data_IF_731994565016
#
_entry.id   IF_731994565016
#
_cell.length_a   1.000
_cell.length_b   1.000
_cell.length_c   1.000
_cell.angle_alpha   90.00
_cell.angle_beta   90.00
_cell.angle_gamma   90.00
#
_symmetry.space_group_name_H-M   'P 1'
#
loop_
_entity.id
_entity.type
_entity.pdbx_description
1 polymer ?
#
# COMPACT_ATOMS: atom_id res chain seq x y z
N UNK A 1 26.97 8.29 -13.24
CA UNK A 1 28.37 8.31 -12.42
C UNK A 1 29.41 8.35 -13.45
N UNK A 2 30.65 9.44 -13.18
CA UNK A 2 31.76 8.92 -13.73
C UNK A 2 33.04 7.79 -13.59
N UNK A 3 32.71 6.61 -14.25
CA UNK A 3 33.92 5.72 -14.06
C UNK A 3 35.06 5.53 -14.27
N UNK A 4 36.14 5.35 -13.54
CA UNK A 4 37.84 5.16 -14.18
C UNK A 4 38.31 3.98 -13.94
N UNK A 5 38.63 3.69 -15.17
CA UNK A 5 38.85 2.08 -15.18
C UNK A 5 40.05 1.72 -16.48
N UNK A 6 41.24 1.50 -15.76
CA UNK A 6 42.33 1.07 -17.04
C UNK A 6 42.46 2.11 -18.06
N UNK A 7 43.03 3.74 -17.23
CA UNK A 7 42.84 4.63 -18.12
C UNK A 7 42.04 5.36 -18.57
N UNK A 8 40.61 4.67 -18.46
CA UNK A 8 39.54 5.44 -19.43
C UNK A 8 39.03 5.76 -18.43
N UNK A 9 37.96 7.11 -19.06
CA UNK A 9 36.92 7.17 -18.26
C UNK A 9 35.54 7.20 -19.12
N UNK A 10 34.65 6.85 -18.43
CA UNK A 10 33.08 7.00 -19.14
C UNK A 10 32.13 7.60 -18.14
N UNK A 11 31.10 7.50 -18.75
CA UNK A 11 29.78 8.10 -18.06
C UNK A 11 28.47 7.13 -17.97
N UNK A 12 28.40 6.50 -17.28
CA UNK A 12 27.90 4.93 -16.47
C UNK A 12 26.72 5.14 -15.82
N UNK A 13 26.11 4.07 -15.86
CA UNK A 13 24.62 4.20 -15.42
C UNK A 13 24.68 3.72 -13.38
N UNK A 14 24.49 4.11 -12.29
CA UNK A 14 25.04 3.58 -11.28
C UNK A 14 24.28 2.67 -10.71
N UNK A 15 23.24 2.65 -11.31
CA UNK A 15 22.03 1.02 -10.23
C UNK A 15 22.65 -0.07 -11.54
N UNK A 16 23.24 -0.19 -12.18
CA UNK A 16 23.41 -1.46 -13.05
C UNK A 16 25.05 -1.83 -13.94
N UNK A 17 25.95 -1.06 -13.13
CA UNK A 17 27.40 -0.88 -13.99
C UNK A 17 27.69 -1.30 -12.43
N UNK A 18 28.71 -3.04 -12.71
CA UNK A 18 28.50 -3.81 -11.70
C UNK A 18 30.21 -3.01 -11.17
N UNK A 19 29.81 -2.82 -9.61
CA UNK A 19 31.05 -2.38 -8.98
C UNK A 19 32.50 -4.32 -9.09
N UNK A 20 33.95 -3.43 -9.07
CA UNK A 20 34.84 -4.59 -9.43
C UNK A 20 35.74 -3.65 -8.92
N UNK A 21 36.53 -4.32 -8.43
CA UNK A 21 38.17 -4.09 -7.47
C UNK A 21 39.06 -3.24 -8.50
N UNK A 22 39.66 -1.88 -8.39
CA UNK A 22 40.53 -0.86 -8.53
C UNK A 22 39.47 0.06 -9.57
N UNK A 23 37.96 -0.06 -8.95
CA UNK A 23 37.14 1.12 -9.55
C UNK A 23 37.39 2.37 -8.82
N UNK A 24 37.58 3.41 -9.89
CA UNK A 24 37.56 4.72 -8.86
C UNK A 24 35.96 5.38 -9.80
N UNK A 25 35.14 5.72 -8.74
CA UNK A 25 34.12 6.37 -9.19
C UNK A 25 33.78 7.73 -9.03
N UNK A 26 33.84 8.77 -9.46
CA UNK A 26 33.38 10.09 -9.38
C UNK A 26 32.33 10.12 -9.07
N UNK A 27 31.42 10.75 -8.20
CA UNK A 27 30.29 11.08 -8.26
C UNK A 27 29.77 12.53 -8.36
N UNK A 28 31.11 13.42 -8.27
CA UNK A 28 30.77 15.15 -8.53
C UNK A 28 32.04 15.71 -9.61
N UNK A 29 32.38 14.62 -10.76
CA UNK A 29 32.82 15.41 -11.83
C UNK A 29 31.98 16.24 -12.61
N UNK A 30 32.46 17.44 -13.29
CA UNK A 30 31.37 18.19 -14.71
C UNK A 30 30.99 17.29 -15.40
N UNK A 31 31.35 16.79 -15.63
CA UNK A 31 30.51 15.78 -17.01
C UNK A 31 29.25 15.03 -16.02
N UNK A 32 29.25 14.60 -14.74
CA UNK A 32 28.47 14.21 -14.33
C UNK A 32 27.30 14.98 -13.59
N UNK A 33 28.01 16.15 -13.19
CA UNK A 33 26.99 17.12 -12.94
C UNK A 33 26.33 18.33 -14.40
N UNK A 34 26.08 18.06 -15.35
CA UNK A 34 25.71 18.21 -16.25
C UNK A 34 25.02 17.42 -17.00
N UNK A 35 25.27 16.00 -16.85
CA UNK A 35 23.95 14.86 -17.24
C UNK A 35 23.28 15.23 -16.25
N UNK A 36 23.32 15.29 -14.40
CA UNK A 36 22.27 15.44 -14.02
C UNK A 36 21.47 16.56 -14.37
N UNK A 37 22.20 17.82 -14.79
CA UNK A 37 21.62 18.62 -14.88
C UNK A 37 20.29 18.59 -16.27
N UNK A 38 21.09 17.93 -17.11
CA UNK A 38 20.46 17.83 -18.40
C UNK A 38 19.38 16.85 -18.07
N UNK A 39 19.53 15.22 -17.20
CA UNK A 39 18.08 14.76 -17.08
C UNK A 39 16.75 15.17 -16.31
N UNK A 40 17.76 15.94 -14.78
CA UNK A 40 16.76 17.17 -14.10
C UNK A 40 15.85 17.79 -15.42
N UNK A 41 16.45 18.50 -16.77
CA UNK A 41 15.75 19.53 -17.33
C UNK A 41 14.93 18.79 -17.82
N UNK A 42 15.09 17.76 -18.53
CA UNK A 42 14.27 16.62 -19.54
C UNK A 42 13.03 16.86 -18.12
N UNK A 43 13.17 15.44 -17.05
CA UNK A 43 12.09 15.66 -16.15
C UNK A 43 11.44 16.49 -15.80
N UNK A 44 11.69 17.82 -15.17
CA UNK A 44 10.87 19.06 -15.19
C UNK A 44 10.27 19.60 -16.13
N UNK A 45 11.00 19.41 -17.27
CA UNK A 45 9.73 19.88 -18.72
C UNK A 45 8.75 18.73 -18.98
N UNK A 46 8.79 17.67 -18.33
CA UNK A 46 7.31 16.58 -18.57
C UNK A 46 6.95 16.66 -17.53
N UNK A 47 7.27 16.98 -16.19
CA UNK A 47 6.80 16.66 -14.85
C UNK A 47 6.78 18.66 -14.29
N UNK A 48 6.55 19.38 -13.86
CA UNK A 48 7.04 20.51 -13.84
C UNK A 48 6.00 20.85 -12.57
N UNK A 49 4.85 20.20 -12.15
CA UNK A 49 4.35 20.42 -10.96
C UNK A 49 4.63 19.50 -9.81
N UNK A 50 5.30 18.40 -9.92
CA UNK A 50 6.11 17.64 -8.78
C UNK A 50 6.93 17.95 -7.99
N UNK A 51 6.71 17.88 -6.66
CA UNK A 51 7.73 18.84 -5.53
C UNK A 51 8.99 17.99 -6.01
N UNK A 52 8.93 16.62 -5.94
CA UNK A 52 10.54 16.39 -5.74
C UNK A 52 11.28 16.62 -6.63
N UNK A 53 10.80 16.42 -8.07
CA UNK A 53 11.40 16.93 -9.18
C UNK A 53 11.94 18.49 -9.08
N UNK A 54 11.05 19.23 -8.73
CA UNK A 54 11.30 20.15 -8.00
C UNK A 54 12.29 20.96 -7.64
N UNK A 55 12.25 20.31 -6.08
CA UNK A 55 13.20 19.96 -5.43
C UNK A 55 14.88 19.77 -5.72
N UNK A 56 15.16 18.44 -6.32
CA UNK A 56 16.28 18.14 -7.30
C UNK A 56 16.51 18.79 -8.12
N UNK A 57 15.90 19.46 -9.22
CA UNK A 57 16.14 20.34 -10.24
C UNK A 57 16.60 21.89 -9.57
N UNK A 58 16.13 22.55 -8.16
CA UNK A 58 16.38 23.55 -7.72
C UNK A 58 17.96 23.23 -7.19
N UNK A 59 18.36 21.88 -6.48
CA UNK A 59 19.96 21.47 -6.14
C UNK A 59 20.62 21.64 -7.18
N UNK A 60 20.33 21.91 -8.47
CA UNK A 60 20.98 21.75 -9.39
C UNK A 60 21.22 22.53 -10.53
N UNK A 61 20.32 23.97 -9.88
CA UNK A 61 20.59 25.30 -10.14
C UNK A 61 19.41 25.73 -11.22
N UNK A 62 18.25 24.49 -11.40
CA UNK A 62 17.47 24.34 -12.71
C UNK A 62 16.16 25.48 -11.89
N UNK A 63 15.79 26.57 -12.03
CA UNK A 63 14.07 26.80 -11.54
C UNK A 63 12.69 26.76 -12.71
N UNK A 64 13.19 27.03 -13.69
CA UNK A 64 12.36 26.61 -14.56
C UNK A 64 12.44 25.65 -15.81
N UNK A 65 11.62 25.40 -16.61
CA UNK A 65 11.61 24.05 -17.66
C UNK A 65 12.30 24.50 -18.25
N UNK A 66 13.50 23.65 -18.93
CA UNK A 66 14.10 24.56 -20.22
C UNK A 66 14.10 24.30 -21.52
N UNK A 67 12.90 23.03 -21.59
CA UNK A 67 12.52 22.75 -22.99
C UNK A 67 10.95 23.22 -22.88
N UNK A 68 10.52 23.21 -24.13
CA UNK A 68 8.77 23.41 -23.79
C UNK A 68 8.00 22.30 -23.17
N UNK A 69 7.21 22.31 -22.52
CA UNK A 69 5.92 21.54 -21.88
C UNK A 69 4.71 21.51 -22.26
N UNK A 70 4.59 19.86 -22.97
CA UNK A 70 3.16 19.74 -24.17
C UNK A 70 2.13 19.23 -23.36
N UNK A 71 2.50 19.11 -22.18
CA UNK A 71 1.46 18.70 -20.95
C UNK A 71 1.65 18.90 -19.43
N UNK A 72 1.63 20.07 -18.81
CA UNK A 72 1.77 20.48 -17.46
C UNK A 72 1.20 19.48 -16.17
N UNK A 73 0.37 18.79 -16.42
CA UNK A 73 -0.74 18.31 -15.47
C UNK A 73 -0.02 16.64 -15.58
N UNK A 74 0.86 16.25 -16.16
CA UNK A 74 1.63 14.72 -16.44
C UNK A 74 2.44 14.65 -15.09
N UNK A 75 2.13 13.56 -14.17
CA UNK A 75 2.84 13.57 -13.03
C UNK A 75 3.90 12.25 -13.53
N UNK A 76 3.82 11.48 -14.31
CA UNK A 76 4.54 10.29 -14.53
C UNK A 76 6.01 10.37 -14.76
N UNK A 77 6.99 9.88 -14.75
CA UNK A 77 7.61 10.30 -15.40
C UNK A 77 8.53 9.00 -15.84
N UNK A 78 7.73 8.20 -16.28
CA UNK A 78 7.77 6.62 -17.10
C UNK A 78 8.92 5.95 -16.35
N UNK A 79 9.60 5.79 -14.64
CA UNK A 79 10.64 5.58 -14.38
C UNK A 79 10.25 3.21 -14.17
N UNK A 80 8.85 3.26 -14.83
CA UNK A 80 8.49 1.70 -14.38
C UNK A 80 8.56 1.19 -13.21
N UNK A 81 8.48 1.59 -12.15
CA UNK A 81 8.76 0.94 -10.87
C UNK A 81 7.28 0.03 -10.51
N UNK A 82 6.35 0.51 -11.20
CA UNK A 82 4.74 0.27 -11.10
C UNK A 82 4.79 -0.98 -11.77
N UNK A 83 5.27 -0.93 -13.15
CA UNK A 83 5.26 -1.63 -14.32
C UNK A 83 5.69 -3.40 -13.72
N UNK A 84 7.16 -3.06 -13.29
CA UNK A 84 7.91 -3.78 -12.36
C UNK A 84 7.27 -4.35 -11.01
N UNK A 85 6.84 -3.41 -10.12
CA UNK A 85 6.15 -4.12 -9.25
C UNK A 85 4.65 -5.14 -9.47
N UNK A 86 3.74 -4.67 -10.61
CA UNK A 86 2.64 -5.44 -10.80
C UNK A 86 3.29 -6.93 -11.57
N UNK A 87 4.64 -6.92 -12.11
CA UNK A 87 4.85 -8.28 -13.38
C UNK A 87 5.64 -9.09 -11.78
N UNK A 88 6.77 -8.58 -11.37
CA UNK A 88 7.79 -9.44 -10.67
C UNK A 88 7.37 -9.73 -9.01
N UNK A 89 6.53 -8.99 -8.46
CA UNK A 89 6.11 -8.79 -7.36
C UNK A 89 4.78 -9.02 -7.06
N UNK A 90 3.75 -8.82 -7.62
CA UNK A 90 2.19 -9.07 -7.71
C UNK A 90 1.96 -9.93 -8.57
N UNK A 91 2.65 -10.29 -9.48
CA UNK A 91 2.32 -11.56 -10.65
C UNK A 91 0.84 -11.26 -11.43
N UNK A 92 0.30 -10.31 -11.22
CA UNK A 92 -0.92 -9.53 -11.65
C UNK A 92 -0.71 -9.10 -13.36
N UNK A 93 0.65 -8.99 -13.89
CA UNK A 93 0.76 -8.66 -15.83
C UNK A 93 0.11 -7.47 -16.16
N UNK A 94 -0.94 -6.52 -15.02
CA UNK A 94 -1.93 -5.41 -15.70
C UNK A 94 -0.82 -4.02 -16.29
N UNK A 95 -0.15 -3.91 -15.83
CA UNK A 95 0.41 -2.49 -16.03
C UNK A 95 1.92 -2.44 -16.89
N UNK A 96 1.77 -1.96 -18.03
CA UNK A 96 2.55 -1.77 -19.50
C UNK A 96 2.66 -0.28 -19.59
N UNK A 97 3.72 -0.49 -20.32
CA UNK A 97 3.67 0.71 -21.40
C UNK A 97 3.26 0.57 -22.44
N UNK A 98 2.46 1.61 -22.76
CA UNK A 98 1.87 1.65 -23.97
C UNK A 98 2.30 3.02 -24.65
N UNK A 99 1.77 3.01 -26.32
CA UNK A 99 2.66 4.01 -27.22
C UNK A 99 3.76 4.09 -27.01
N UNK A 100 4.32 5.08 -28.02
CA UNK A 100 5.76 5.27 -28.01
C UNK A 100 6.11 6.64 -27.96
N UNK A 101 7.58 6.85 -27.61
CA UNK A 101 8.15 8.40 -27.94
C UNK A 101 7.59 8.95 -26.67
N UNK A 102 7.06 10.25 -26.87
CA UNK A 102 6.46 11.49 -26.26
C UNK A 102 5.34 10.67 -25.86
N UNK A 103 4.69 9.94 -26.20
CA UNK A 103 3.19 9.61 -26.52
C UNK A 103 2.98 8.05 -25.36
N UNK A 104 4.58 7.92 -24.66
CA UNK A 104 4.71 7.15 -24.26
C UNK A 104 3.53 7.06 -22.84
N UNK A 105 2.77 6.15 -22.33
CA UNK A 105 2.14 6.15 -21.15
C UNK A 105 2.33 4.80 -20.69
N UNK A 106 1.83 4.82 -19.15
CA UNK A 106 1.82 3.45 -18.19
C UNK A 106 0.36 3.29 -18.29
N UNK A 107 -0.31 2.00 -18.07
CA UNK A 107 -1.22 2.05 -17.93
C UNK A 107 -1.66 0.25 -18.31
N UNK A 108 -2.78 -0.19 -18.62
CA UNK A 108 -3.45 -1.64 -18.82
C UNK A 108 -3.46 -1.71 -20.10
N UNK A 109 -3.48 -3.32 -20.81
CA UNK A 109 -3.65 -3.18 -22.32
C UNK A 109 -4.85 -1.92 -22.75
N UNK A 110 -4.32 -1.72 -23.95
CA UNK A 110 -5.34 -0.25 -24.87
C UNK A 110 -5.75 0.79 -23.83
N UNK A 111 -5.37 0.83 -22.54
CA UNK A 111 -5.75 1.81 -21.37
C UNK A 111 -7.34 1.32 -20.90
N UNK A 112 -7.41 0.34 -21.35
CA UNK A 112 -9.07 -0.44 -20.73
C UNK A 112 -9.21 -0.86 -19.26
N UNK A 113 -10.16 -0.84 -18.83
CA UNK A 113 -9.76 -1.49 -17.37
C UNK A 113 -10.35 -3.19 -17.47
N UNK A 114 -9.10 -3.65 -16.62
CA UNK A 114 -9.28 -5.21 -16.38
C UNK A 114 -9.39 -5.78 -15.56
N UNK A 115 -10.54 -6.87 -15.23
CA UNK A 115 -10.87 -7.58 -13.89
C UNK A 115 -9.28 -8.47 -13.53
N UNK A 116 -8.25 -8.29 -13.99
CA UNK A 116 -6.94 -8.88 -13.11
C UNK A 116 -6.02 -8.30 -12.68
N UNK A 117 -6.81 -6.95 -12.32
CA UNK A 117 -6.10 -5.69 -11.30
C UNK A 117 -7.29 -6.25 -10.15
N UNK A 118 -6.08 -6.59 -8.55
CA UNK A 118 -6.94 -6.84 -7.78
C UNK A 118 -6.88 -5.53 -6.85
N UNK A 119 -6.33 -4.60 -7.36
CA UNK A 119 -6.48 -3.25 -6.59
C UNK A 119 -5.13 -3.00 -5.37
N UNK A 120 -4.51 -4.03 -5.28
CA UNK A 120 -3.69 -4.04 -4.23
C UNK A 120 -2.89 -3.11 -3.34
N UNK A 121 -2.94 -1.71 -4.59
CA UNK A 121 -2.05 -0.60 -3.96
C UNK A 121 -0.85 -0.79 -4.32
N UNK A 122 0.03 -1.62 -4.29
CA UNK A 122 1.53 -1.84 -4.42
C UNK A 122 2.16 -0.62 -5.61
N UNK A 123 1.13 -0.28 -6.71
CA UNK A 123 1.98 0.77 -7.72
C UNK A 123 1.77 2.01 -6.79
N UNK A 124 1.05 2.40 -6.50
CA UNK A 124 0.90 3.61 -5.56
C UNK A 124 1.65 3.88 -4.38
N UNK A 125 1.90 2.81 -3.60
CA UNK A 125 3.01 3.12 -2.89
C UNK A 125 4.61 2.94 -3.54
N UNK A 126 4.83 2.23 -4.51
CA UNK A 126 6.53 2.52 -5.35
C UNK A 126 6.52 3.51 -6.18
N UNK A 127 5.20 4.81 -6.08
CA UNK A 127 5.35 5.59 -7.42
C UNK A 127 6.14 6.95 -6.38
N UNK A 128 7.10 6.87 -7.25
CA UNK A 128 8.10 8.30 -6.57
C UNK A 128 7.71 9.43 -6.31
N UNK A 129 6.58 9.62 -7.43
CA UNK A 129 5.93 10.90 -7.93
C UNK A 129 4.51 11.10 -7.60
N UNK A 130 4.23 10.56 -7.15
CA UNK A 130 2.65 10.45 -6.92
C UNK A 130 1.94 10.41 -7.97
N UNK A 131 1.80 9.72 -9.18
CA UNK A 131 1.14 9.85 -10.95
C UNK A 131 0.62 8.77 -10.50
N UNK A 132 -0.14 7.66 -9.62
CA UNK A 132 -0.67 6.80 -9.54
C UNK A 132 -1.10 7.09 -8.00
N UNK A 133 -2.77 7.06 -7.79
CA UNK A 133 -3.46 7.33 -6.32
C UNK A 133 -4.58 6.31 -6.70
N UNK A 134 -4.52 6.06 -5.39
CA UNK A 134 -5.96 5.17 -5.06
C UNK A 134 -6.85 6.06 -4.88
N UNK A 135 -7.70 6.69 -5.94
CA UNK A 135 -9.08 6.86 -5.24
C UNK A 135 -10.17 6.84 -5.29
N UNK A 136 -10.35 6.82 -3.89
CA UNK A 136 -11.87 6.31 -2.75
C UNK A 136 -12.73 6.95 -3.89
N UNK A 137 -14.04 6.56 -4.25
CA UNK A 137 -15.23 7.40 -5.12
C UNK A 137 -16.35 7.77 -3.54
N UNK A 138 -15.92 7.96 -2.54
CA UNK A 138 -16.51 7.61 -1.47
C UNK A 138 -15.31 7.86 -0.07
N UNK A 139 -15.16 9.11 0.43
CA UNK A 139 -14.56 8.82 1.61
C UNK A 139 -14.82 7.56 1.91
N UNK A 140 -13.95 6.76 2.75
CA UNK A 140 -14.12 5.29 2.84
C UNK A 140 -14.67 5.30 4.15
N UNK A 141 -16.25 6.03 4.27
CA UNK A 141 -16.97 5.50 5.25
C UNK A 141 -16.95 4.00 6.12
N UNK A 142 -16.01 4.23 6.74
CA UNK A 142 -16.23 2.31 7.04
C UNK A 142 -17.53 2.17 8.07
N UNK A 143 -17.88 0.93 7.59
CA UNK A 143 -19.21 0.43 8.58
C UNK A 143 -18.13 -0.52 9.72
N UNK A 144 -17.10 -0.28 9.98
CA UNK A 144 -16.10 -1.01 10.88
C UNK A 144 -14.61 0.04 11.01
N UNK A 145 -14.24 1.39 11.88
CA UNK A 145 -12.98 1.24 11.64
C UNK A 145 -11.91 0.46 11.67
N UNK A 146 -10.87 0.40 10.76
CA UNK A 146 -9.85 -0.52 10.78
C UNK A 146 -9.19 -0.26 11.63
N UNK A 147 -9.53 -1.04 13.38
CA UNK A 147 -8.59 -0.37 14.45
C UNK A 147 -8.10 -1.35 14.69
N UNK A 148 -7.28 -2.08 13.83
CA UNK A 148 -6.19 -3.34 13.72
C UNK A 148 -4.81 -2.93 12.86
N UNK A 149 -4.00 -3.79 12.26
CA UNK A 149 -2.85 -3.71 11.60
C UNK A 149 -3.50 -3.91 10.27
N UNK A 150 -3.10 -3.13 9.23
CA UNK A 150 -3.59 -3.02 7.69
C UNK A 150 -2.93 -4.07 7.21
N UNK A 151 -1.71 -4.55 7.30
CA UNK A 151 -0.89 -5.68 6.85
C UNK A 151 -1.80 -6.88 6.89
N UNK A 152 -1.81 -7.71 5.79
CA UNK A 152 -2.34 -9.26 5.67
C UNK A 152 -1.33 -9.94 6.52
N UNK A 153 -0.47 -9.63 7.45
CA UNK A 153 0.27 -10.44 8.10
C UNK A 153 0.31 -9.92 9.67
N UNK A 154 -0.05 -10.69 10.36
CA UNK A 154 -0.17 -9.71 11.59
C UNK A 154 -0.84 -10.34 13.11
N UNK A 155 -0.09 -9.95 13.93
CA UNK A 155 -0.62 -10.29 15.19
C UNK A 155 -1.78 -10.13 15.53
N UNK A 156 -2.71 -10.85 16.65
CA UNK A 156 -3.70 -10.47 17.41
C UNK A 156 -3.80 -9.06 17.99
N UNK A 157 -2.71 -9.58 18.98
CA UNK A 157 -2.58 -8.80 19.78
C UNK A 157 -0.98 -8.55 20.55
N UNK A 158 -0.51 -8.00 21.04
CA UNK A 158 0.71 -7.99 21.64
C UNK A 158 0.89 -8.89 22.83
N UNK A 159 -0.20 -9.49 23.42
CA UNK A 159 -0.43 -9.96 24.29
C UNK A 159 -1.14 -10.99 24.05
N UNK A 160 -1.18 -11.63 22.96
CA UNK A 160 -1.62 -12.91 22.33
C UNK A 160 -1.02 -14.16 22.96
N UNK A 161 -1.82 -14.56 23.28
CA UNK A 161 -1.14 -16.40 23.55
C UNK A 161 -1.78 -17.82 23.15
N UNK A 162 -1.09 -18.33 21.70
CA UNK A 162 0.51 -17.96 21.50
C UNK A 162 0.50 -16.68 20.82
N UNK A 163 1.27 -16.21 21.29
CA UNK A 163 2.41 -15.00 20.24
C UNK A 163 2.47 -15.33 18.93
N UNK A 164 2.05 -15.78 18.11
CA UNK A 164 1.97 -16.11 16.39
C UNK A 164 1.44 -15.29 16.10
N UNK A 165 1.86 -14.71 14.36
CA UNK A 165 1.35 -14.14 13.23
C UNK A 165 0.25 -15.03 12.45
N UNK A 166 -0.87 -14.24 12.08
CA UNK A 166 -1.69 -15.10 11.46
C UNK A 166 -1.88 -14.15 9.90
N UNK A 167 -1.93 -15.15 8.90
CA UNK A 167 -1.85 -14.31 7.51
C UNK A 167 -3.65 -14.42 7.11
N UNK A 168 -4.21 -12.98 6.95
CA UNK A 168 -5.31 -12.94 6.66
C UNK A 168 -5.50 -13.18 5.07
N UNK A 169 -5.95 -14.50 4.42
CA UNK A 169 -5.77 -14.74 3.13
C UNK A 169 -6.99 -13.91 2.34
N UNK A 170 -8.08 -13.16 2.99
CA UNK A 170 -8.59 -11.82 2.04
C UNK A 170 -8.12 -10.82 2.09
N UNK A 171 -6.88 -10.62 2.55
CA UNK A 171 -6.13 -9.16 2.41
C UNK A 171 -5.38 -9.72 1.41
N UNK A 172 -4.50 -11.21 1.89
CA UNK A 172 -2.75 -10.98 1.61
C UNK A 172 -2.96 -10.96 -0.46
N UNK A 173 -2.06 -10.52 -1.12
CA UNK A 173 -2.07 -10.73 -2.12
C UNK A 173 -1.96 -11.70 -3.33
N UNK A 174 -1.01 -13.17 -2.24
CA UNK A 174 -0.79 -13.97 -2.54
C UNK A 174 -2.18 -14.93 -3.06
N UNK A 175 -2.79 -15.36 -2.14
CA UNK A 175 -4.42 -15.55 -1.85
C UNK A 175 -5.53 -15.06 -2.44
N UNK A 176 -5.59 -13.49 -2.77
CA UNK A 176 -6.34 -13.14 -3.43
C UNK A 176 -6.14 -13.31 -4.85
N UNK A 177 -4.51 -13.12 -5.55
CA UNK A 177 -4.64 -13.22 -6.61
C UNK A 177 -4.88 -14.81 -7.13
N UNK A 178 -4.25 -16.14 -6.36
CA UNK A 178 -4.75 -17.26 -6.73
C UNK A 178 -6.22 -17.32 -7.14
N UNK A 179 -7.24 -16.96 -5.77
CA UNK A 179 -8.33 -16.84 -5.83
C UNK A 179 -9.21 -15.79 -6.86
N UNK A 180 -8.79 -14.99 -7.50
CA UNK A 180 -8.70 -14.08 -9.07
C UNK A 180 -8.87 -14.86 -9.95
N UNK A 181 -7.63 -16.13 -10.12
CA UNK A 181 -7.32 -16.59 -11.33
C UNK A 181 -7.34 -17.92 -11.55
N UNK A 182 -8.39 -18.17 -10.36
CA UNK A 182 -8.66 -19.69 -9.97
C UNK A 182 -7.33 -20.48 -10.10
N UNK A 183 -6.78 -20.44 -9.43
CA UNK A 183 -5.64 -21.18 -9.51
C UNK A 183 -4.78 -20.98 -10.18
N UNK A 184 -4.19 -19.73 -11.19
CA UNK A 184 -3.60 -19.91 -12.69
C UNK A 184 -2.17 -19.19 -11.78
N UNK A 185 -2.28 -18.41 -10.73
CA UNK A 185 -0.94 -17.67 -10.21
C UNK A 185 -1.36 -18.18 -8.50
N UNK A 186 -0.14 -19.19 -8.75
CA UNK A 186 -0.17 -19.66 -6.93
C UNK A 186 0.96 -18.69 -6.06
N UNK A 187 2.04 -18.42 -7.31
CA UNK A 187 3.51 -18.04 -6.68
C UNK A 187 3.50 -15.98 -6.43
N UNK A 188 2.36 -15.59 -6.57
CA UNK A 188 2.69 -14.17 -6.21
C UNK A 188 2.99 -13.29 -5.26
N UNK A 189 3.03 -12.38 -4.45
CA UNK A 189 3.23 -11.79 -3.11
C UNK A 189 4.43 -12.81 -2.28
N UNK A 190 5.38 -13.00 -2.25
CA UNK A 190 6.43 -13.76 -1.32
C UNK A 190 7.19 -12.80 -0.51
N UNK A 191 6.70 -11.90 0.04
CA UNK A 191 7.98 -10.51 0.35
C UNK A 191 7.88 -11.20 1.86
N UNK A 192 7.03 -11.43 2.20
CA UNK A 192 6.91 -12.07 4.03
C UNK A 192 7.49 -13.34 4.02
N UNK A 193 7.64 -14.07 2.82
CA UNK A 193 8.39 -15.18 3.47
C UNK A 193 10.02 -15.22 3.08
N UNK A 194 10.23 -14.58 1.90
CA UNK A 194 11.99 -13.76 1.97
C UNK A 194 12.14 -13.21 2.77
N UNK A 195 11.92 -12.50 3.95
CA UNK A 195 12.26 -12.22 5.02
C UNK A 195 12.16 -12.60 6.01
N UNK A 196 11.22 -13.74 5.87
CA UNK A 196 11.15 -14.78 7.34
C UNK A 196 12.23 -15.67 7.65
N UNK A 197 13.51 -15.39 8.30
CA UNK A 197 14.66 -16.20 8.77
C UNK A 197 14.32 -17.45 9.65
N UNK A 198 13.18 -17.33 10.00
CA UNK A 198 12.23 -18.46 10.75
C UNK A 198 12.51 -19.27 10.00
N UNK A 199 11.73 -19.27 8.36
CA UNK A 199 11.22 -19.84 7.68
C UNK A 199 9.77 -20.81 7.88
N UNK A 200 9.35 -19.95 8.50
CA UNK A 200 7.90 -20.09 8.99
C UNK A 200 6.64 -20.08 8.46
N UNK A 201 7.06 -19.00 7.56
CA UNK A 201 5.57 -19.21 6.60
C UNK A 201 5.73 -20.38 5.45
N UNK A 202 4.19 -20.76 5.38
CA UNK A 202 3.90 -21.87 4.57
C UNK A 202 2.99 -21.55 3.90
N UNK A 203 2.75 -20.96 2.84
CA UNK A 203 1.59 -20.97 1.89
C UNK A 203 0.41 -22.23 1.70
N UNK A 204 1.26 -23.56 1.74
CA UNK A 204 0.78 -24.65 1.34
C UNK A 204 -0.08 -25.61 2.47
N UNK A 205 -0.07 -24.30 3.70
CA UNK A 205 -0.71 -25.44 4.77
C UNK A 205 -2.17 -25.36 4.62
N UNK A 206 -2.95 -26.74 5.16
CA UNK A 206 -3.71 -27.43 4.54
C UNK A 206 -4.38 -27.17 6.12
N UNK A 207 -5.99 -26.84 6.21
CA UNK A 207 -6.88 -27.79 7.24
C UNK A 207 -6.81 -29.19 7.68
N UNK A 208 -6.64 -29.39 9.05
CA UNK A 208 -6.22 -31.14 10.03
C UNK A 208 -7.76 -31.05 10.00
N UNK A 209 -8.05 -32.22 9.96
CA UNK A 209 -9.40 -32.71 10.47
C UNK A 209 -8.51 -33.30 11.91
N UNK A 210 -9.15 -33.22 13.13
CA UNK A 210 -8.41 -33.90 14.83
C UNK A 210 -9.56 -34.85 15.02
N UNK A 211 -9.57 -35.71 15.20
CA UNK A 211 -10.53 -36.95 15.90
C UNK A 211 -9.82 -36.88 17.64
N UNK A 212 -10.80 -36.18 18.60
CA UNK A 212 -10.92 -36.38 19.48
C UNK A 212 -11.93 -37.22 20.34
N UNK A 213 -11.33 -38.20 21.29
CA UNK A 213 -12.28 -38.62 21.91
C UNK A 213 -12.26 -38.24 23.47
N UNK A 214 -13.64 -37.31 24.10
CA UNK A 214 -13.74 -36.33 24.59
C UNK A 214 -15.12 -36.67 25.82
N UNK A 215 -15.24 -36.62 27.17
CA UNK A 215 -16.17 -37.11 27.70
C UNK A 215 -17.00 -35.90 28.07
N UNK A 216 -16.45 -34.63 27.77
CA UNK A 216 -17.61 -33.78 27.89
C UNK A 216 -17.77 -32.83 26.87
N UNK A 217 -18.47 -31.51 26.94
CA UNK A 217 -18.12 -30.72 26.10
C UNK A 217 -18.66 -29.44 26.37
N UNK A 218 -17.91 -28.61 26.44
CA UNK A 218 -18.26 -27.33 26.74
C UNK A 218 -18.48 -25.91 25.91
N UNK A 219 -19.45 -25.56 25.73
CA UNK A 219 -19.56 -24.23 25.23
C UNK A 219 -19.65 -22.88 25.27
N UNK A 220 -18.58 -22.23 24.62
CA UNK A 220 -18.12 -21.10 25.61
C UNK A 220 -17.68 -19.81 24.45
N UNK A 221 -18.33 -19.51 23.65
CA UNK A 221 -17.90 -19.28 22.06
C UNK A 221 -18.51 -17.83 22.38
N UNK A 222 -18.82 -17.57 23.63
CA UNK A 222 -18.80 -15.77 23.73
C UNK A 222 -19.69 -14.80 22.99
N UNK A 223 -20.03 -13.85 22.53
CA UNK A 223 -21.09 -13.09 22.08
C UNK A 223 -20.56 -12.53 20.67
N UNK A 224 -21.26 -11.62 19.38
CA UNK A 224 -20.98 -10.76 18.49
C UNK A 224 -21.75 -9.57 19.05
N UNK A 225 -21.41 -8.35 18.24
CA UNK A 225 -22.01 -7.26 18.76
C UNK A 225 -23.10 -6.80 17.83
N UNK A 226 -23.91 -6.42 18.02
CA UNK A 226 -25.01 -6.37 16.94
C UNK A 226 -24.56 -4.71 16.09
N UNK A 227 -24.90 -4.88 14.95
CA UNK A 227 -24.88 -4.35 13.53
C UNK A 227 -25.49 -3.04 13.88
N UNK A 228 -24.92 -1.81 14.04
CA UNK A 228 -25.92 -0.59 14.35
C UNK A 228 -25.87 0.25 12.80
N UNK A 229 -25.80 -0.02 11.97
CA UNK A 229 -25.72 0.09 10.50
C UNK A 229 -27.23 -0.38 10.60
N UNK A 230 -28.04 -1.13 10.89
CA UNK A 230 -29.74 -0.95 10.34
C UNK A 230 -30.21 -0.19 11.16
N UNK A 231 -29.85 0.81 12.29
CA UNK A 231 -30.81 1.99 12.66
C UNK A 231 -30.01 3.36 12.28
N UNK A 232 -30.80 3.38 11.08
CA UNK A 232 -30.38 4.68 10.01
C UNK A 232 -30.61 5.99 10.59
N UNK A 233 -31.24 5.82 11.62
CA UNK A 233 -31.41 7.32 11.94
C UNK A 233 -30.19 7.56 13.07
N UNK A 234 -29.35 6.90 13.77
CA UNK A 234 -27.99 6.74 14.16
C UNK A 234 -26.85 6.92 13.11
N UNK A 235 -26.73 6.77 12.09
CA UNK A 235 -25.65 7.87 10.59
C UNK A 235 -24.51 6.56 10.72
N UNK A 236 -24.27 5.56 11.74
CA UNK A 236 -23.76 4.99 11.82
C UNK A 236 -23.14 4.27 10.33
N UNK A 237 -21.64 4.29 10.13
CA UNK A 237 -21.45 4.02 8.44
C UNK A 237 -21.57 5.23 7.49
N UNK A 238 -22.15 6.32 7.91
CA UNK A 238 -22.57 7.61 7.31
C UNK A 238 -21.79 8.48 7.72
N UNK A 239 -21.81 8.89 8.61
CA UNK A 239 -20.79 9.98 9.51
C UNK A 239 -19.32 9.23 10.47
N UNK A 240 -18.27 9.65 10.08
CA UNK A 240 -16.78 9.29 10.27
C UNK A 240 -17.00 9.45 11.78
N UNK A 241 -17.13 10.00 12.47
CA UNK A 241 -16.81 10.53 14.17
C UNK A 241 -18.11 9.44 14.80
N UNK A 242 -19.06 8.84 14.38
CA UNK A 242 -19.88 7.82 15.28
C UNK A 242 -19.39 6.49 15.13
N UNK A 243 -18.90 6.21 16.41
CA UNK A 243 -18.60 4.86 16.41
C UNK A 243 -19.20 3.90 17.74
N UNK A 244 -18.62 2.74 17.63
CA UNK A 244 -19.88 1.69 18.12
C UNK A 244 -18.84 1.86 19.78
N UNK A 245 -19.52 1.40 20.99
CA UNK A 245 -18.67 0.97 22.45
C UNK A 245 -16.95 0.02 22.24
N UNK A 246 -17.32 -0.91 20.81
CA UNK A 246 -16.28 -1.85 20.86
C UNK A 246 -15.15 -1.02 20.34
N UNK A 247 -15.54 -0.13 19.17
CA UNK A 247 -13.92 0.81 18.50
C UNK A 247 -14.15 1.81 19.49
N UNK A 248 -14.44 2.33 19.81
CA UNK A 248 -14.15 3.36 21.45
C UNK A 248 -13.14 2.54 22.26
N UNK A 249 -13.37 1.05 22.42
CA UNK A 249 -12.04 0.41 23.35
C UNK A 249 -10.93 0.54 22.53
N UNK A 250 -11.36 0.25 21.47
CA UNK A 250 -9.90 -0.47 20.78
C UNK A 250 -8.89 1.37 20.63
N UNK A 251 -9.68 2.14 20.46
CA UNK A 251 -9.16 3.50 20.77
C UNK A 251 -8.34 3.93 21.81
N UNK A 252 -9.74 3.49 23.10
CA UNK A 252 -8.67 3.89 24.38
C UNK A 252 -8.01 2.73 24.53
N UNK A 253 -7.30 1.75 24.10
CA UNK A 253 -6.81 1.12 23.67
C UNK A 253 -4.95 1.55 24.36
N UNK A 254 -4.21 1.09 25.09
CA UNK A 254 -2.89 1.83 25.25
C UNK A 254 -2.18 0.95 23.72
N UNK A 255 -2.52 -0.61 23.92
CA UNK A 255 -1.41 -1.16 22.99
C UNK A 255 -2.50 -1.03 21.28
N UNK A 256 -3.55 -0.09 21.21
CA UNK A 256 -4.36 0.05 19.87
C UNK A 256 -3.62 0.71 19.04
N UNK A 257 -3.97 0.97 17.95
CA UNK A 257 -3.58 2.02 16.61
C UNK A 257 -3.72 3.19 17.09
N UNK A 258 -4.23 4.43 17.92
CA UNK A 258 -3.75 5.18 18.09
C UNK A 258 -3.30 5.51 19.69
N UNK A 259 -2.27 4.21 20.62
CA UNK A 259 -1.70 4.18 21.39
C UNK A 259 -2.27 4.99 22.58
N UNK A 260 -3.72 4.47 22.64
CA UNK A 260 -5.09 4.89 23.48
C UNK A 260 -5.50 6.36 23.33
N UNK A 261 -5.11 7.32 22.35
CA UNK A 261 -6.25 8.71 22.11
C UNK A 261 -6.97 8.10 21.31
N UNK A 262 -7.82 9.29 22.16
CA UNK A 262 -9.50 8.83 21.44
C UNK A 262 -9.26 9.93 20.21
N UNK A 263 -9.28 9.70 18.99
CA UNK A 263 -9.34 10.81 18.25
C UNK A 263 -10.64 10.94 17.12
N UNK A 264 -10.85 11.88 16.62
CA UNK A 264 -11.75 12.17 15.54
C UNK A 264 -11.23 11.85 13.98
N UNK A 265 -11.85 11.60 12.79
CA UNK A 265 -11.94 10.95 11.65
C UNK A 265 -10.81 11.81 10.75
N UNK A 266 -10.56 12.91 11.24
CA UNK A 266 -9.42 14.24 11.20
C UNK A 266 -8.17 14.19 12.14
N UNK A 267 -8.07 13.39 12.83
CA UNK A 267 -6.80 13.08 13.68
C UNK A 267 -6.79 14.10 14.98
N UNK A 268 -7.90 14.81 15.35
CA UNK A 268 -8.01 15.99 16.56
C UNK A 268 -8.86 14.75 17.32
N UNK A 269 -8.36 15.47 18.46
CA UNK A 269 -9.00 15.19 19.99
C UNK A 269 -10.61 15.70 20.07
N UNK A 270 -11.48 14.95 20.59
CA UNK A 270 -13.02 15.19 20.34
C UNK A 270 -13.04 16.49 21.70
N UNK A 271 -13.52 17.52 21.70
CA UNK A 271 -13.96 18.62 22.52
C UNK A 271 -15.08 18.03 23.49
N UNK A 272 -15.77 17.67 22.87
CA UNK A 272 -17.07 17.02 23.14
C UNK A 272 -17.40 15.29 22.76
N UNK A 273 -18.09 14.91 23.76
CA UNK A 273 -18.41 13.34 23.12
C UNK A 273 -20.29 12.89 23.91
N UNK A 274 -20.63 12.38 22.94
CA UNK A 274 -22.21 11.99 23.78
C UNK A 274 -21.92 10.12 23.61
N UNK A 275 -22.77 9.70 24.16
CA UNK A 275 -22.84 8.45 24.75
C UNK A 275 -24.72 8.05 24.44
N UNK A 276 -24.93 7.03 23.82
CA UNK A 276 -25.99 7.04 23.18
C UNK A 276 -26.34 5.72 23.53
N UNK A 277 -27.24 4.71 24.91
CA UNK A 277 -27.42 3.81 25.24
C UNK A 277 -28.80 3.04 24.98
N UNK A 278 -28.31 1.77 24.38
CA UNK A 278 -29.60 0.90 24.16
C UNK A 278 -29.51 0.53 22.76
N UNK A 279 -28.47 1.09 22.03
CA UNK A 279 -28.58 1.20 20.43
C UNK A 279 -28.51 -0.33 20.46
N UNK A 280 -29.62 -0.87 19.71
CA UNK A 280 -29.57 -2.36 18.74
C UNK A 280 -30.32 -3.18 20.45
N UNK A 281 -31.02 -3.07 21.58
CA UNK A 281 -30.89 -3.45 22.36
C UNK A 281 -32.51 -2.53 23.12
N UNK A 282 -33.36 -3.69 23.54
CA UNK A 282 -34.70 -3.20 24.06
C UNK A 282 -35.34 -2.09 23.59
N UNK A 283 -34.92 -2.53 22.36
CA UNK A 283 -35.54 -1.71 21.04
C UNK A 283 -36.89 -2.76 19.72
N UNK A 284 -37.82 -3.15 20.09
CA UNK A 284 -38.31 -3.72 18.59
C UNK A 284 -38.49 -3.85 17.58
N UNK A 285 -37.96 -2.23 17.24
CA UNK A 285 -37.90 -2.04 15.73
C UNK A 285 -36.70 -2.09 15.21
N UNK A 286 -35.81 -3.03 16.45
CA UNK A 286 -34.09 -3.07 15.83
C UNK A 286 -34.01 -4.88 15.69
N UNK A 287 -35.34 -5.28 15.84
CA UNK A 287 -35.27 -6.69 15.69
C UNK A 287 -36.10 -7.60 14.35
N UNK A 288 -36.95 -6.69 14.00
CA UNK A 288 -37.62 -7.26 12.87
C UNK A 288 -36.33 -6.97 11.08
#
# INVERSE_FOLDING_TARGET
MEVAQRGRTSLETSCTYPAVDGLVVQTHSLVVLEARKLVLGLLLSRCPNVPIIQDLAREHGITEPPFPTDTPDENCILCGHCVRTCHELVKAEVLNFSERGIERRVGPPFLEKTRLCIGCGACTIMCPTGAIEIVLEKAAVYEAKPLGPTSAIWVPSLQAMPLVPVIDTDACIRFRQNDLTEGQITDACEACQTVCEAGAINFDQQDEILELDVGTIIIATGFEMWDPAQLVQYSYGESPNIITAMEFERLSNAGGVTGGEILLADGRKPERVAIIHCVGSRDHNAHE
#
